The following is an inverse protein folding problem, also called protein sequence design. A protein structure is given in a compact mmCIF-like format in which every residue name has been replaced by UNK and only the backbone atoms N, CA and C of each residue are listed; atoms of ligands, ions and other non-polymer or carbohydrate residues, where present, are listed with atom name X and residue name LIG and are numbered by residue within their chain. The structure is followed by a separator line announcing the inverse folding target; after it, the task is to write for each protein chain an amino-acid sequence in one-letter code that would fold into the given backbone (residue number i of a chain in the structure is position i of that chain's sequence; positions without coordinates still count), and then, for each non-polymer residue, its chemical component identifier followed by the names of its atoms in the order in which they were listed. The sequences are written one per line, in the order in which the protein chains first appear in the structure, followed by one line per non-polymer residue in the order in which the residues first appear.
data_IF_855830951744
#
_entry.id   IF_855830951744
#
_cell.length_a   1.000
_cell.length_b   1.000
_cell.length_c   1.000
_cell.angle_alpha   90.00
_cell.angle_beta   90.00
_cell.angle_gamma   90.00
#
_symmetry.space_group_name_H-M   'P 1'
#
loop_
_entity.id
_entity.type
_entity.pdbx_description
1 polymer ?
#
# COMPACT_ATOMS: atom_id res chain seq x y z
N UNK A 1 27.57 -2.32 35.83
CA UNK A 1 29.03 -1.68 35.13
C UNK A 1 27.96 -0.72 33.68
N UNK A 2 28.60 0.66 34.22
CA UNK A 2 27.68 1.38 33.46
C UNK A 2 28.38 2.33 32.51
N UNK A 3 28.11 2.24 30.98
CA UNK A 3 28.80 2.93 29.57
C UNK A 3 27.76 4.02 29.42
N UNK A 4 28.60 4.66 28.79
CA UNK A 4 27.93 6.22 28.11
C UNK A 4 27.36 6.27 27.44
N UNK A 5 26.38 7.38 26.84
CA UNK A 5 26.56 7.65 25.12
C UNK A 5 27.25 9.12 25.35
N UNK A 6 27.45 8.71 23.41
CA UNK A 6 27.36 10.54 22.51
C UNK A 6 26.71 10.87 22.20
N UNK A 7 25.82 11.47 21.72
CA UNK A 7 25.57 12.89 20.53
C UNK A 7 25.22 11.86 18.87
N UNK A 8 23.97 12.68 18.88
CA UNK A 8 23.69 14.09 17.67
C UNK A 8 25.20 13.65 16.33
N UNK A 9 24.47 13.48 15.32
CA UNK A 9 24.72 13.68 13.74
C UNK A 9 23.65 14.35 13.18
N UNK A 10 22.75 15.04 12.49
CA UNK A 10 22.08 15.67 11.46
C UNK A 10 22.99 15.49 10.72
N UNK A 11 22.92 15.05 9.43
CA UNK A 11 22.26 16.46 8.17
C UNK A 11 20.99 16.33 7.29
N UNK A 12 20.12 16.91 7.01
CA UNK A 12 19.37 17.11 5.75
C UNK A 12 18.15 17.03 5.09
N UNK A 13 17.92 18.52 5.75
CA UNK A 13 16.17 18.96 5.42
C UNK A 13 16.01 18.18 4.00
N UNK A 14 14.79 17.28 4.26
CA UNK A 14 13.51 16.67 3.76
C UNK A 14 12.73 17.53 3.77
N UNK A 15 12.61 18.17 2.34
CA UNK A 15 12.02 19.27 2.18
C UNK A 15 10.42 18.79 1.49
N UNK A 16 9.51 18.92 2.44
CA UNK A 16 7.82 17.86 2.02
C UNK A 16 7.64 18.70 0.65
N UNK A 17 8.24 18.06 -0.77
CA UNK A 17 7.29 18.66 -1.75
C UNK A 17 6.25 18.13 -1.53
N UNK A 18 5.32 18.69 -1.16
CA UNK A 18 3.57 19.06 -1.35
C UNK A 18 3.39 18.73 -2.66
N UNK A 19 3.56 17.86 -3.88
CA UNK A 19 3.37 17.70 -5.07
C UNK A 19 1.72 17.98 -5.41
N UNK A 20 1.26 18.67 -5.37
CA UNK A 20 -0.43 18.88 -6.26
C UNK A 20 0.36 19.08 -7.58
N UNK A 21 0.25 18.19 -8.22
CA UNK A 21 0.57 18.04 -9.66
C UNK A 21 -0.88 17.50 -10.11
N UNK A 22 -2.16 18.44 -10.78
CA UNK A 22 -2.89 18.31 -11.77
C UNK A 22 -2.41 18.32 -13.26
N UNK A 23 -1.94 17.40 -13.72
CA UNK A 23 -1.84 17.71 -15.34
C UNK A 23 -2.91 16.38 -15.77
N UNK A 24 -4.13 16.88 -15.93
CA UNK A 24 -5.58 16.17 -16.74
C UNK A 24 -4.74 15.81 -18.28
N UNK A 25 -4.27 14.48 -18.62
CA UNK A 25 -4.33 14.35 -20.30
C UNK A 25 -3.83 13.03 -20.29
N UNK A 26 -4.20 12.29 -20.76
CA UNK A 26 -3.65 10.77 -20.93
C UNK A 26 -2.77 10.14 -20.08
N UNK A 27 -3.66 9.89 -18.60
CA UNK A 27 -2.88 8.60 -17.79
C UNK A 27 -3.87 7.91 -17.70
N UNK A 28 -4.63 7.24 -17.82
CA UNK A 28 -5.77 6.63 -17.19
C UNK A 28 -5.18 4.71 -18.26
N UNK A 29 -4.19 4.73 -19.29
CA UNK A 29 -3.17 2.88 -19.21
C UNK A 29 -2.20 3.32 -18.15
N UNK A 30 -1.16 4.61 -18.25
CA UNK A 30 -0.62 4.40 -17.23
C UNK A 30 -1.01 3.82 -15.96
N UNK A 31 -1.96 4.90 -15.20
CA UNK A 31 -2.30 4.80 -14.10
C UNK A 31 -3.44 3.49 -14.00
N UNK A 32 -3.75 2.69 -14.80
CA UNK A 32 -4.38 1.29 -15.04
C UNK A 32 -3.17 0.48 -14.86
N UNK A 33 -2.16 0.63 -15.02
CA UNK A 33 -0.73 -0.59 -15.04
C UNK A 33 -0.53 -0.45 -13.66
N UNK A 34 -0.13 0.65 -13.20
CA UNK A 34 0.33 0.87 -12.00
C UNK A 34 -0.45 0.55 -10.69
N UNK A 35 -2.01 0.70 -10.79
CA UNK A 35 -2.84 0.57 -9.80
C UNK A 35 -2.95 -1.50 -10.02
N UNK A 36 -2.43 -1.80 -10.97
CA UNK A 36 -2.74 -3.39 -11.21
C UNK A 36 -1.61 -4.11 -10.21
N UNK A 37 -0.14 -3.18 -10.22
CA UNK A 37 1.05 -3.73 -10.07
C UNK A 37 1.06 -3.22 -8.19
N UNK A 38 0.24 -2.59 -7.72
CA UNK A 38 0.53 -2.21 -6.86
C UNK A 38 -0.66 -2.99 -5.88
N UNK A 39 -1.94 -3.86 -6.55
CA UNK A 39 -2.84 -4.37 -6.29
C UNK A 39 -2.06 -5.70 -6.02
N UNK A 40 -1.35 -6.13 -6.98
CA UNK A 40 -0.29 -7.34 -7.18
C UNK A 40 0.30 -7.58 -5.68
N UNK A 41 1.08 -6.79 -5.48
CA UNK A 41 1.80 -5.89 -4.29
C UNK A 41 1.34 -6.41 -3.03
N UNK A 42 0.45 -6.12 -2.98
CA UNK A 42 -0.63 -5.84 -1.70
C UNK A 42 -1.13 -6.94 -1.11
N UNK A 43 -1.40 -8.06 -2.48
CA UNK A 43 -2.05 -9.20 -1.99
C UNK A 43 -0.53 -10.35 -1.84
N UNK A 44 1.01 -10.02 -1.88
CA UNK A 44 1.55 -10.71 -1.97
C UNK A 44 2.41 -10.58 -0.53
N UNK A 45 1.98 -9.01 0.24
CA UNK A 45 2.46 -8.90 1.35
C UNK A 45 1.52 -9.06 2.39
N UNK A 46 0.02 -9.30 2.00
CA UNK A 46 -0.93 -9.55 3.11
C UNK A 46 -0.61 -11.56 3.22
N UNK A 47 -0.15 -12.20 1.93
CA UNK A 47 0.30 -13.28 2.18
C UNK A 47 1.23 -13.40 3.22
N UNK A 48 2.41 -12.58 2.85
CA UNK A 48 3.60 -13.03 3.81
C UNK A 48 3.10 -12.78 4.72
N UNK A 49 2.55 -11.86 5.66
CA UNK A 49 1.51 -10.92 6.63
C UNK A 49 1.18 -12.30 7.54
N UNK A 50 0.63 -13.47 6.48
CA UNK A 50 -0.13 -14.77 7.27
C UNK A 50 -1.23 -14.14 7.49
N UNK A 51 -2.53 -13.34 6.37
CA UNK A 51 -3.21 -13.08 6.86
C UNK A 51 -4.34 -14.05 5.91
N UNK A 52 -4.90 -14.95 6.94
CA UNK A 52 -5.72 -15.64 6.10
C UNK A 52 -7.43 -15.44 6.22
N UNK A 53 -7.96 -14.01 6.54
CA UNK A 53 -9.10 -13.43 6.33
C UNK A 53 -9.48 -13.77 5.20
N UNK A 54 -10.69 -13.11 4.53
CA UNK A 54 -11.46 -12.61 3.82
C UNK A 54 -11.74 -11.72 3.12
N UNK A 55 -11.09 -11.35 2.09
CA UNK A 55 -10.58 -10.24 1.61
C UNK A 55 -11.44 -10.43 -0.21
N UNK A 56 -11.70 -8.78 -0.41
CA UNK A 56 -11.97 -8.51 -1.65
C UNK A 56 -10.51 -7.58 -2.60
N UNK A 57 -10.61 -7.95 -3.65
CA UNK A 57 -9.55 -6.96 -4.46
C UNK A 57 -10.59 -6.03 -4.88
N UNK A 58 -10.33 -4.76 -5.12
CA UNK A 58 -10.46 -3.19 -5.58
C UNK A 58 -9.58 -2.46 -5.82
N UNK A 59 -9.90 -2.19 -7.06
CA UNK A 59 -9.10 -0.84 -7.51
C UNK A 59 -9.37 0.64 -6.87
N UNK A 60 -8.67 1.00 -5.96
CA UNK A 60 -8.66 2.48 -4.99
C UNK A 60 -7.30 3.25 -5.60
N UNK A 61 -8.03 4.65 -5.56
CA UNK A 61 -6.98 5.68 -5.73
C UNK A 61 -6.38 6.03 -4.57
N UNK A 62 -6.79 5.42 -3.77
CA UNK A 62 -5.99 5.85 -1.89
C UNK A 62 -5.14 4.39 -1.58
N UNK A 63 -4.66 3.63 -2.56
CA UNK A 63 -4.13 2.36 -2.16
C UNK A 63 -4.68 1.31 -1.19
N UNK A 64 -5.81 1.52 -1.26
CA UNK A 64 -6.29 0.33 -0.46
C UNK A 64 -7.20 -0.08 -1.45
N UNK A 65 -6.14 -1.34 -1.63
CA UNK A 65 -6.40 -2.86 -2.85
C UNK A 65 -7.03 -4.20 -2.15
N UNK A 66 -6.88 -3.98 -0.75
CA UNK A 66 -7.56 -5.25 -0.23
C UNK A 66 -8.71 -4.67 0.98
N UNK A 67 -9.77 -5.13 0.83
CA UNK A 67 -10.96 -4.86 1.87
C UNK A 67 -11.50 -5.90 2.38
N UNK A 68 -11.25 -6.08 4.19
CA UNK A 68 -11.74 -7.21 4.68
C UNK A 68 -12.97 -7.22 4.47
N UNK A 69 -13.77 -8.45 3.96
CA UNK A 69 -15.16 -8.74 3.85
C UNK A 69 -15.92 -10.09 4.41
N UNK A 70 -16.84 -9.84 4.95
CA UNK A 70 -17.84 -11.23 5.14
C UNK A 70 -17.71 -11.92 3.99
N UNK A 71 -17.32 -13.52 4.04
CA UNK A 71 -17.45 -14.47 3.20
C UNK A 71 -19.04 -14.51 2.74
N UNK A 72 -19.01 -14.63 1.25
CA UNK A 72 -19.94 -14.81 0.79
C UNK A 72 -20.97 -16.62 0.70
N UNK A 73 -22.04 -17.22 0.62
CA UNK A 73 -22.27 -18.34 0.96
C UNK A 73 -21.37 -19.53 0.16
N UNK A 74 -21.05 -18.85 -1.52
CA UNK A 74 -20.48 -19.24 -2.31
C UNK A 74 -18.49 -19.86 -1.84
N UNK A 75 -18.21 -18.91 -0.72
CA UNK A 75 -16.63 -19.23 -0.29
C UNK A 75 -16.87 -20.07 0.84
N UNK A 76 -17.78 -20.22 1.76
CA UNK A 76 -17.93 -20.84 2.92
C UNK A 76 -18.08 -22.65 2.75
N UNK A 77 -18.76 -23.07 1.78
CA UNK A 77 -18.76 -23.97 0.91
C UNK A 77 -17.46 -24.85 0.19
N UNK A 78 -16.18 -24.15 0.24
CA UNK A 78 -15.03 -25.10 -0.32
C UNK A 78 -14.74 -26.19 0.40
#
# INVERSE_FOLDING_TARGET
MTVASPASKTPKDAKPTCSSRVPGVQTSEINSFRIQQEKNFAVAQAQQDGCTGNFKKFDSWYGNFLVPVVPSRAELNR
#
